data_IF_006339446244
#
_entry.id   IF_006339446244
#
_cell.length_a   1.000
_cell.length_b   1.000
_cell.length_c   1.000
_cell.angle_alpha   90.00
_cell.angle_beta   90.00
_cell.angle_gamma   90.00
#
_symmetry.space_group_name_H-M   'P 1'
#
loop_
_entity.id
_entity.type
_entity.pdbx_description
1 polymer ?
#
# COMPACT_ATOMS: atom_id res chain seq x y z
N UNK A 1 -13.00 -4.50 -4.02
CA UNK A 1 -12.83 -4.55 -2.30
C UNK A 1 -12.50 -3.17 -2.10
N UNK A 2 -12.42 -2.69 -1.18
CA UNK A 2 -11.83 -1.34 -0.34
C UNK A 2 -11.31 -1.90 1.39
N UNK A 3 -10.08 -1.98 1.87
CA UNK A 3 -9.52 -1.98 2.79
C UNK A 3 -8.90 -1.69 3.12
N UNK A 4 -8.93 -1.57 4.65
CA UNK A 4 -7.95 -0.66 5.54
C UNK A 4 -6.14 -1.69 5.70
N UNK A 5 -6.97 -2.78 5.44
CA UNK A 5 -5.66 -4.52 6.19
C UNK A 5 -4.92 -4.20 5.08
N UNK A 6 -3.51 -4.27 4.95
CA UNK A 6 -3.17 -5.22 4.35
C UNK A 6 -2.79 -6.43 3.24
N UNK A 7 -3.22 -7.30 4.72
CA UNK A 7 -2.69 -8.91 4.90
C UNK A 7 -4.39 -9.00 4.32
N UNK A 8 -5.44 -8.35 4.25
CA UNK A 8 -6.57 -8.98 3.95
C UNK A 8 -6.55 -8.49 2.30
N UNK A 9 -5.69 -7.58 2.06
CA UNK A 9 -5.89 -7.26 0.15
C UNK A 9 -4.40 -8.30 -0.29
N UNK A 10 -3.67 -8.76 0.00
CA UNK A 10 -2.68 -9.55 0.16
C UNK A 10 -3.39 -10.79 -0.35
N UNK A 11 -4.18 -11.22 0.73
CA UNK A 11 -5.00 -12.88 0.83
C UNK A 11 -5.38 -12.92 -0.23
N UNK A 12 -6.75 -11.80 -0.35
CA UNK A 12 -7.89 -11.82 -1.30
C UNK A 12 -8.24 -11.09 -2.52
N UNK A 13 -7.09 -10.44 -2.88
CA UNK A 13 -7.19 -9.62 -4.29
C UNK A 13 -5.75 -10.17 -5.31
N UNK A 14 -6.65 -9.92 -6.65
CA UNK A 14 -5.80 -10.39 -7.83
C UNK A 14 -5.01 -9.23 -8.07
N UNK A 15 -5.46 -8.09 -7.92
CA UNK A 15 -4.41 -6.54 -7.68
C UNK A 15 -4.57 -5.84 -6.54
N UNK A 16 -3.35 -5.10 -5.76
CA UNK A 16 -3.98 -4.22 -5.18
C UNK A 16 -3.48 -2.32 -5.79
N UNK A 17 -4.01 -2.11 -5.28
CA UNK A 17 -3.43 -0.11 -5.60
C UNK A 17 -3.99 0.70 -3.99
N UNK A 18 -2.90 1.11 -3.88
CA UNK A 18 -2.63 2.11 -2.74
C UNK A 18 -2.91 3.27 -2.80
N UNK A 19 -3.99 3.97 -2.10
CA UNK A 19 -4.73 5.17 -2.54
C UNK A 19 -4.31 6.35 -1.42
N UNK A 20 -3.74 7.02 -1.96
CA UNK A 20 -2.99 8.47 -0.59
C UNK A 20 -3.93 9.24 -0.84
N UNK A 21 -3.31 10.35 -0.20
CA UNK A 21 -3.98 11.60 0.77
C UNK A 21 -4.26 12.54 -0.91
N UNK A 22 -5.24 12.64 -0.93
CA UNK A 22 -6.23 13.54 -2.21
C UNK A 22 -6.44 12.47 -3.29
N UNK A 23 -6.60 11.51 -2.95
CA UNK A 23 -6.96 10.09 -3.70
C UNK A 23 -6.33 10.08 -4.95
N UNK A 24 -4.72 10.07 -4.68
CA UNK A 24 -3.80 9.93 -5.59
C UNK A 24 -3.11 8.42 -5.81
N UNK A 25 -3.00 7.85 -6.37
CA UNK A 25 -2.34 6.73 -6.66
C UNK A 25 -1.13 6.53 -6.10
N UNK A 26 -0.55 6.10 -5.12
CA UNK A 26 0.83 5.91 -4.31
C UNK A 26 1.83 4.66 -4.97
N UNK A 27 0.65 3.54 -5.42
CA UNK A 27 1.71 2.35 -6.21
C UNK A 27 0.26 1.37 -6.30
N UNK A 28 1.08 -0.01 -7.21
CA UNK A 28 -0.02 -1.24 -7.53
C UNK A 28 1.22 -2.32 -7.62
N UNK A 29 0.26 -3.12 -7.18
CA UNK A 29 0.91 -4.75 -6.83
C UNK A 29 0.27 -5.77 -8.07
N UNK A 30 0.36 -7.03 -7.85
CA UNK A 30 -0.28 -7.68 -8.29
C UNK A 30 0.39 -9.35 -7.71
N UNK A 31 -0.10 -9.87 -6.99
CA UNK A 31 0.42 -10.80 -5.93
C UNK A 31 0.08 -12.18 -7.12
N UNK A 32 1.01 -12.33 -7.72
CA UNK A 32 1.45 -13.82 -8.49
C UNK A 32 1.42 -15.01 -7.51
N UNK A 33 0.69 -15.15 -6.52
CA UNK A 33 0.89 -16.21 -5.92
C UNK A 33 -0.55 -16.74 -6.25
N UNK A 34 -1.00 -18.35 -6.20
CA UNK A 34 -2.37 -18.54 -6.63
C UNK A 34 -2.63 -19.20 -5.09
N UNK A 35 -4.72 -18.66 -5.68
CA UNK A 35 -4.72 -19.14 -3.94
C UNK A 35 -5.24 -21.03 -3.39
N UNK A 36 -5.46 -21.09 -2.75
CA UNK A 36 -5.69 -20.23 -1.26
C UNK A 36 -4.19 -19.50 -0.81
N UNK A 37 -4.11 -18.67 -0.55
CA UNK A 37 -2.79 -17.75 -0.15
C UNK A 37 -2.32 -17.87 1.33
N UNK A 38 -3.68 -18.11 2.17
CA UNK A 38 -3.35 -18.30 3.51
C UNK A 38 -1.94 -18.77 3.80
N UNK A 39 -1.45 -20.41 3.18
CA UNK A 39 -0.48 -21.04 3.26
C UNK A 39 0.61 -20.63 3.23
N UNK A 40 0.86 -19.25 2.65
CA UNK A 40 1.79 -18.46 1.44
C UNK A 40 2.47 -17.56 2.04
N UNK A 41 1.70 -17.16 3.03
CA UNK A 41 2.28 -15.86 3.94
C UNK A 41 3.49 -15.42 3.27
N UNK A 42 4.55 -16.24 3.95
CA UNK A 42 5.87 -16.00 3.46
C UNK A 42 6.55 -15.52 2.52
N UNK A 43 5.83 -16.20 1.55
CA UNK A 43 6.21 -15.56 0.06
C UNK A 43 5.23 -14.32 -0.38
N UNK A 44 4.07 -13.70 0.52
CA UNK A 44 4.13 -12.32 0.50
C UNK A 44 4.65 -11.17 1.08
N UNK A 45 5.59 -11.76 1.85
CA UNK A 45 6.63 -10.51 3.14
C UNK A 45 7.15 -9.57 2.00
N UNK A 46 7.70 -10.08 0.78
CA UNK A 46 8.30 -9.25 0.03
C UNK A 46 7.43 -7.84 -0.19
N UNK A 47 6.21 -8.32 -0.92
CA UNK A 47 4.99 -7.30 -1.63
C UNK A 47 5.08 -6.34 -0.56
N UNK A 48 4.13 -7.16 0.80
CA UNK A 48 4.12 -6.59 2.44
C UNK A 48 4.93 -5.59 2.74
N UNK A 49 6.39 -5.47 2.54
CA UNK A 49 7.31 -4.75 2.66
C UNK A 49 6.84 -3.47 1.87
N UNK A 50 6.70 -3.70 0.33
CA UNK A 50 6.88 -2.67 -0.45
C UNK A 50 5.95 -1.88 -0.44
N UNK A 51 4.44 -2.27 -0.05
CA UNK A 51 3.47 -1.90 0.35
C UNK A 51 3.69 -0.83 1.66
N UNK A 52 3.90 -1.04 3.05
CA UNK A 52 4.12 -0.57 4.09
C UNK A 52 5.46 0.34 3.78
N UNK A 53 6.32 0.19 2.72
CA UNK A 53 7.33 1.30 2.80
C UNK A 53 6.80 2.68 2.39
N UNK A 54 5.63 2.50 0.87
CA UNK A 54 4.77 2.96 -0.21
C UNK A 54 4.17 3.94 0.58
N UNK A 55 3.30 3.43 1.55
CA UNK A 55 2.48 4.04 2.89
C UNK A 55 3.14 5.02 3.25
N UNK A 56 4.15 4.87 3.95
CA UNK A 56 5.17 5.29 5.12
C UNK A 56 5.49 6.61 4.17
N UNK A 57 6.42 6.65 2.91
CA UNK A 57 7.02 7.53 2.28
C UNK A 57 5.68 8.37 1.59
N UNK A 58 4.58 8.08 1.60
CA UNK A 58 3.69 9.24 1.07
C UNK A 58 2.74 9.50 2.01
N UNK A 59 3.06 9.14 3.13
CA UNK A 59 2.57 10.01 4.29
C UNK A 59 3.43 11.36 5.32
N UNK A 60 4.64 10.94 5.35
CA UNK A 60 5.66 11.71 5.15
C UNK A 60 6.30 12.73 4.07
N UNK A 61 5.81 12.53 2.85
CA UNK A 61 5.69 13.94 1.81
C UNK A 61 4.12 14.71 1.73
N UNK A 62 3.25 14.08 2.14
CA UNK A 62 2.06 15.38 2.98
C UNK A 62 2.38 16.17 3.93
N UNK A 63 3.58 15.65 4.86
CA UNK A 63 4.10 16.19 5.96
C UNK A 63 4.99 17.57 5.44
N UNK A 64 5.85 17.39 4.75
CA UNK A 64 6.48 18.66 4.10
C UNK A 64 5.51 19.41 3.08
N UNK A 65 4.76 18.97 1.98
CA UNK A 65 4.20 20.14 1.99
C UNK A 65 3.78 20.58 2.49
N UNK A 66 2.81 20.50 3.89
CA UNK A 66 2.00 21.30 4.48
C UNK A 66 3.59 21.83 4.88
N UNK A 67 4.01 21.82 5.45
CA UNK A 67 5.56 23.17 5.87
C UNK A 67 5.48 24.31 5.41
N UNK A 68 5.48 23.79 3.81
CA UNK A 68 6.26 24.86 2.88
C UNK A 68 4.94 26.07 2.62
N UNK A 69 3.52 25.42 2.95
CA UNK A 69 2.46 26.25 2.98
C UNK A 69 2.47 27.22 4.10
N UNK A 70 2.86 27.34 4.95
CA UNK A 70 3.13 27.84 6.14
C UNK A 70 4.42 29.12 6.41
N UNK A 71 4.87 29.22 5.28
CA UNK A 71 5.87 30.37 4.86
C UNK A 71 5.80 31.16 3.90
N UNK A 72 4.28 32.15 3.77
CA UNK A 72 4.39 33.00 3.00
C UNK A 72 3.45 33.93 3.82
#
# INVERSE_FOLDING_TARGET
MVTHDIDEALLVSDRIVLVGQGGRIVGTWQPDIPFPRVARLAELNQIRGEIMQSLHSAQHYSEQVKTVEFVI
#
